data_IF_477439886007
#
_entry.id   IF_477439886007
#
_cell.length_a   1.000
_cell.length_b   1.000
_cell.length_c   1.000
_cell.angle_alpha   90.00
_cell.angle_beta   90.00
_cell.angle_gamma   90.00
#
_symmetry.space_group_name_H-M   'P 1'
#
loop_
_entity.id
_entity.type
_entity.pdbx_description
1 polymer ?
#
# COMPACT_ATOMS: atom_id res chain seq x y z
N UNK A 1 11.76 -19.98 6.90
CA UNK A 1 10.71 -20.05 5.38
C UNK A 1 9.83 -18.92 6.02
N UNK A 2 9.49 -17.59 5.35
CA UNK A 2 8.35 -16.81 5.40
C UNK A 2 6.90 -17.63 4.22
N UNK A 3 6.47 -18.12 4.95
CA UNK A 3 5.19 -19.25 4.87
C UNK A 3 3.97 -18.00 4.29
N UNK A 4 3.90 -16.89 4.26
CA UNK A 4 2.86 -16.09 4.15
C UNK A 4 3.35 -14.78 3.05
N UNK A 5 2.64 -14.42 1.96
CA UNK A 5 2.68 -13.50 1.25
C UNK A 5 1.58 -12.44 1.54
N UNK A 6 1.58 -10.74 2.09
CA UNK A 6 0.75 -9.81 2.59
C UNK A 6 1.08 -9.30 1.06
N UNK A 7 0.04 -8.79 0.26
CA UNK A 7 0.26 -8.07 -0.79
C UNK A 7 -0.74 -6.83 -0.61
N UNK A 8 -0.53 -5.76 0.12
CA UNK A 8 -0.33 -4.40 0.00
C UNK A 8 -0.86 -3.27 -0.93
N UNK A 9 -2.03 -3.27 -1.58
CA UNK A 9 -2.15 -2.46 -2.72
C UNK A 9 -2.45 -0.61 -1.71
N UNK A 10 -1.00 -0.09 -2.47
CA UNK A 10 -1.66 1.61 -2.20
C UNK A 10 -2.59 2.11 -2.80
N UNK A 11 -3.52 2.86 -2.05
CA UNK A 11 -4.37 3.88 -2.93
C UNK A 11 -3.74 5.32 -3.08
N UNK A 12 -3.70 6.26 -3.67
CA UNK A 12 -3.79 7.42 -3.99
C UNK A 12 -4.57 8.42 -2.49
N UNK A 13 -3.51 9.41 -1.70
CA UNK A 13 -4.20 10.20 -0.96
C UNK A 13 -4.81 9.21 0.46
N UNK A 14 -4.32 8.09 0.76
CA UNK A 14 -4.89 7.24 1.74
C UNK A 14 -3.52 6.87 2.14
N UNK A 15 -2.48 7.45 2.57
CA UNK A 15 -0.99 7.12 3.08
C UNK A 15 -1.50 7.27 4.95
N UNK A 16 -1.56 8.18 4.99
CA UNK A 16 -1.77 8.00 6.26
C UNK A 16 -2.71 7.18 7.25
N UNK A 17 -4.29 7.67 6.87
CA UNK A 17 -5.65 7.16 7.17
C UNK A 17 -5.33 5.06 6.84
N UNK A 18 -4.91 4.94 5.86
CA UNK A 18 -4.77 3.44 5.50
C UNK A 18 -3.76 2.39 5.40
N UNK A 19 -2.71 3.16 4.56
CA UNK A 19 -1.37 2.05 4.62
C UNK A 19 -0.53 2.46 5.50
N UNK A 20 -0.53 3.57 6.48
CA UNK A 20 0.37 2.94 7.74
C UNK A 20 0.00 2.36 8.73
N UNK A 21 -1.44 2.69 9.39
CA UNK A 21 -2.13 1.73 10.02
C UNK A 21 -2.42 0.24 9.81
N UNK A 22 -2.62 -0.24 8.60
CA UNK A 22 -2.22 -1.84 7.94
C UNK A 22 -0.72 -1.97 7.95
N UNK A 23 0.39 -1.42 7.63
CA UNK A 23 1.70 -1.64 7.66
C UNK A 23 2.32 -1.66 9.32
N UNK A 24 1.61 -0.73 10.10
CA UNK A 24 1.98 -1.13 11.25
C UNK A 24 1.03 -2.81 11.94
N UNK A 25 0.18 -2.79 11.75
CA UNK A 25 -0.91 -4.03 12.33
C UNK A 25 0.13 -4.96 11.83
N UNK A 26 0.44 -5.04 10.36
CA UNK A 26 1.25 -5.92 9.93
C UNK A 26 2.39 -6.41 10.34
N UNK A 27 3.06 -4.84 11.15
CA UNK A 27 4.56 -5.39 11.61
C UNK A 27 4.23 -6.48 12.92
N UNK A 28 3.34 -5.60 13.77
CA UNK A 28 2.59 -6.21 14.94
C UNK A 28 2.66 -7.98 15.11
N UNK A 29 1.85 -8.19 13.89
CA UNK A 29 0.91 -9.41 13.78
C UNK A 29 1.49 -10.42 12.92
N UNK A 30 1.98 -10.14 12.03
CA UNK A 30 2.69 -10.65 10.97
C UNK A 30 4.03 -10.89 10.77
N UNK A 31 4.92 -10.96 11.54
CA UNK A 31 6.29 -10.35 11.82
C UNK A 31 7.57 -11.97 10.79
N UNK A 32 6.81 -13.06 10.45
CA UNK A 32 7.46 -13.60 9.25
C UNK A 32 6.77 -13.38 7.93
N UNK A 33 5.82 -12.67 7.43
CA UNK A 33 5.48 -12.25 6.34
C UNK A 33 6.39 -11.83 5.13
N UNK A 34 6.70 -11.97 3.99
CA UNK A 34 6.49 -11.11 3.17
C UNK A 34 6.10 -10.04 2.94
N UNK A 35 6.19 -8.52 2.89
CA UNK A 35 4.91 -7.47 2.45
C UNK A 35 5.51 -6.70 1.15
N UNK A 36 4.48 -7.08 -0.16
CA UNK A 36 4.80 -6.73 -1.07
C UNK A 36 3.71 -5.31 -0.77
N UNK A 37 4.78 -4.01 -1.09
CA UNK A 37 3.57 -2.91 -1.42
C UNK A 37 3.94 -2.07 -2.65
N UNK A 38 2.26 -2.32 -2.99
CA UNK A 38 2.49 -2.29 -4.55
C UNK A 38 1.65 -0.93 -4.90
N UNK A 39 2.02 -0.21 -6.18
CA UNK A 39 1.70 1.27 -6.61
C UNK A 39 0.69 0.65 -7.94
N UNK A 40 0.43 -0.53 -8.07
CA UNK A 40 -0.48 -1.01 -8.98
C UNK A 40 -1.82 -1.10 -8.83
N UNK A 41 -2.13 0.07 -7.60
CA UNK A 41 -3.98 0.70 -8.34
C UNK A 41 -3.94 1.13 -9.37
N UNK A 42 -5.09 1.02 -10.34
CA UNK A 42 -5.77 1.57 -10.97
C UNK A 42 -7.27 1.79 -11.12
N UNK A 43 -7.63 3.49 -11.40
CA UNK A 43 -9.02 3.46 -11.42
C UNK A 43 -9.57 2.76 -12.35
N UNK A 44 -10.76 1.73 -12.19
CA UNK A 44 -10.88 0.72 -12.63
C UNK A 44 -12.73 1.15 -12.88
N UNK A 45 -13.53 0.22 -13.13
CA UNK A 45 -15.31 -0.27 -13.15
C UNK A 45 -15.56 1.24 -13.19
N UNK A 46 -16.47 1.69 -11.63
CA UNK A 46 -17.18 2.73 -10.87
C UNK A 46 -16.06 3.97 -11.22
N UNK A 47 -14.97 3.44 -10.60
CA UNK A 47 -14.15 4.74 -10.52
C UNK A 47 -13.65 5.54 -11.74
N UNK A 48 -13.56 4.61 -12.51
CA UNK A 48 -13.18 4.77 -14.26
C UNK A 48 -14.98 5.74 -14.87
N UNK A 49 -16.04 5.12 -14.13
CA UNK A 49 -17.28 5.59 -14.76
C UNK A 49 -17.87 6.93 -13.99
N UNK A 50 -17.50 7.15 -13.18
CA UNK A 50 -17.38 8.00 -12.34
C UNK A 50 -16.63 9.04 -11.69
N UNK A 51 -15.42 9.90 -11.91
CA UNK A 51 -14.09 9.84 -11.53
C UNK A 51 -14.68 11.02 -10.71
N UNK A 52 -15.63 11.92 -11.04
CA UNK A 52 -15.99 13.25 -10.13
C UNK A 52 -16.45 12.82 -8.70
N UNK A 53 -17.24 11.47 -8.87
CA UNK A 53 -17.62 10.92 -7.55
C UNK A 53 -16.52 10.39 -6.54
N UNK A 54 -15.53 9.88 -7.21
CA UNK A 54 -14.88 8.92 -6.82
C UNK A 54 -12.98 9.37 -6.78
N UNK A 55 -13.51 11.40 -6.80
CA UNK A 55 -12.12 11.81 -7.13
C UNK A 55 -10.87 11.96 -5.77
N UNK A 56 -11.24 10.92 -4.88
CA UNK A 56 -10.33 10.73 -3.78
C UNK A 56 -9.43 9.88 -4.22
N UNK A 57 -9.76 8.66 -5.20
CA UNK A 57 -9.53 7.72 -6.02
C UNK A 57 -9.01 7.46 -7.03
N UNK A 58 -9.52 8.36 -8.05
CA UNK A 58 -9.72 8.55 -9.37
C UNK A 58 -8.39 8.65 -10.02
N UNK A 59 -6.70 8.33 -9.37
CA UNK A 59 -5.84 8.62 -10.35
C UNK A 59 -4.88 7.25 -9.02
N UNK A 60 -4.14 7.06 -10.14
CA UNK A 60 -2.57 6.03 -9.52
C UNK A 60 -2.10 6.86 -8.69
N UNK A 61 -1.75 6.37 -7.67
CA UNK A 61 -0.60 6.71 -6.34
C UNK A 61 0.56 7.21 -7.02
N UNK A 62 1.35 8.22 -6.51
CA UNK A 62 2.06 9.00 -7.14
C UNK A 62 3.61 8.67 -6.50
N UNK A 63 4.43 8.99 -6.93
CA UNK A 63 6.30 8.66 -6.49
C UNK A 63 6.11 8.96 -5.04
N UNK A 64 5.52 10.70 -4.49
CA UNK A 64 5.57 10.78 -3.09
C UNK A 64 5.05 9.58 -2.15
N UNK A 65 4.02 9.19 -2.47
CA UNK A 65 3.42 8.03 -2.06
C UNK A 65 3.49 7.18 -1.57
N UNK A 66 4.21 6.57 -2.52
CA UNK A 66 5.00 5.21 -2.62
C UNK A 66 6.33 5.28 -1.97
N UNK A 67 7.38 6.48 -2.00
CA UNK A 67 8.05 6.67 -1.09
C UNK A 67 7.67 6.39 0.26
N UNK A 68 6.96 7.49 0.76
CA UNK A 68 6.43 7.65 1.80
C UNK A 68 5.76 6.09 2.45
N UNK A 69 5.21 5.13 2.02
CA UNK A 69 4.80 3.96 2.13
C UNK A 69 5.81 3.03 2.08
N UNK A 70 7.05 3.27 1.10
CA UNK A 70 8.41 2.41 1.98
C UNK A 70 9.40 2.93 2.92
N UNK A 71 9.15 4.27 3.00
CA UNK A 71 10.01 4.41 4.27
C UNK A 71 9.36 3.93 5.54
N UNK A 72 8.12 3.79 5.68
CA UNK A 72 7.48 3.24 6.56
C UNK A 72 7.45 2.04 6.67
N UNK A 73 7.44 1.36 5.62
CA UNK A 73 7.83 -0.19 5.91
C UNK A 73 9.10 -0.58 5.96
N UNK A 74 10.30 0.16 6.17
CA UNK A 74 11.49 0.39 6.51
C UNK A 74 11.39 0.89 7.82
N UNK A 75 11.27 1.72 8.74
CA UNK A 75 10.76 1.90 9.85
C UNK A 75 9.84 0.91 10.81
N UNK A 76 9.35 0.30 9.89
CA UNK A 76 9.03 -0.79 11.03
C UNK A 76 9.38 -1.85 10.81
N UNK A 77 10.66 -2.23 9.99
CA UNK A 77 11.64 -3.29 9.97
C UNK A 77 10.34 -4.72 9.10
N UNK A 78 9.62 -4.38 8.70
CA UNK A 78 9.24 -5.45 7.31
C UNK A 78 10.00 -5.90 6.27
N UNK A 79 10.30 -6.83 5.67
CA UNK A 79 10.58 -7.88 4.53
C UNK A 79 9.94 -7.38 3.81
N UNK A 80 10.37 -6.29 2.75
CA UNK A 80 8.98 -5.73 1.57
C UNK A 80 10.17 -5.62 0.45
N UNK A 81 11.27 -5.09 0.13
CA UNK A 81 11.86 -4.82 -0.85
C UNK A 81 12.13 -6.09 -1.50
N UNK A 82 12.70 -7.41 -1.30
CA UNK A 82 12.25 -8.54 -2.46
C UNK A 82 11.19 -8.70 -3.41
N UNK A 83 10.63 -7.78 -2.89
CA UNK A 83 8.86 -8.66 -3.70
C UNK A 83 8.40 -7.36 -3.69
N UNK A 84 8.69 -6.48 -3.73
CA UNK A 84 8.02 -4.84 -4.20
C UNK A 84 8.97 -4.03 -5.27
#
# INVERSE_FOLDING_TARGET
VNDVIIRHLVLPNHIECCTKPVLLWIARHCNRALVNVMSQYRPEHLVYREPEKYSDIARRPNNREMEEAYKYADELGLCWKPVS
#
